data_IF_548151370485
#
_entry.id   IF_548151370485
#
_cell.length_a   1.000
_cell.length_b   1.000
_cell.length_c   1.000
_cell.angle_alpha   90.00
_cell.angle_beta   90.00
_cell.angle_gamma   90.00
#
_symmetry.space_group_name_H-M   'P 1'
#
loop_
_entity.id
_entity.type
_entity.pdbx_description
1 polymer ?
#
# COMPACT_ATOMS: atom_id res chain seq x y z
N UNK A 1 -40.85 71.39 -34.35
CA UNK A 1 -39.35 70.09 -34.56
C UNK A 1 -39.93 68.85 -34.61
N UNK A 2 -38.61 68.28 -35.31
CA UNK A 2 -39.24 66.07 -35.54
C UNK A 2 -39.89 65.48 -34.25
N UNK A 3 -40.12 64.64 -34.63
CA UNK A 3 -41.07 63.18 -34.12
C UNK A 3 -39.72 62.70 -33.65
N UNK A 4 -39.91 61.69 -32.40
CA UNK A 4 -39.75 59.95 -32.57
C UNK A 4 -40.77 58.91 -32.12
N UNK A 5 -40.59 58.23 -33.28
CA UNK A 5 -40.86 56.43 -33.00
C UNK A 5 -39.98 56.01 -32.58
N UNK A 6 -40.42 54.76 -31.59
CA UNK A 6 -39.76 53.67 -31.40
C UNK A 6 -41.10 52.61 -31.33
N UNK A 7 -41.95 52.00 -31.72
CA UNK A 7 -41.50 50.73 -32.60
C UNK A 7 -41.13 49.83 -31.55
N UNK A 8 -42.29 48.19 -31.34
CA UNK A 8 -42.65 47.46 -31.05
C UNK A 8 -41.62 46.69 -30.97
N UNK A 9 -41.43 45.66 -30.07
CA UNK A 9 -40.85 44.07 -29.90
C UNK A 9 -41.31 43.21 -29.43
N UNK A 10 -41.97 42.35 -30.12
CA UNK A 10 -42.32 41.07 -29.61
C UNK A 10 -41.38 40.36 -28.76
N UNK A 11 -41.97 39.50 -27.80
CA UNK A 11 -40.94 38.68 -27.15
C UNK A 11 -40.49 37.44 -27.98
N UNK A 12 -39.18 37.63 -27.39
CA UNK A 12 -38.40 35.21 -28.09
C UNK A 12 -38.38 35.09 -26.86
N UNK A 13 -38.76 34.06 -27.01
CA UNK A 13 -38.79 32.66 -25.77
C UNK A 13 -37.29 32.54 -25.58
N UNK A 14 -36.30 33.24 -24.44
CA UNK A 14 -35.22 32.45 -24.22
C UNK A 14 -34.97 31.21 -24.08
N UNK A 15 -34.78 30.47 -25.25
CA UNK A 15 -34.80 28.77 -25.13
C UNK A 15 -33.62 28.54 -23.68
N UNK A 16 -33.70 28.58 -22.72
CA UNK A 16 -32.97 28.24 -21.91
C UNK A 16 -32.52 26.73 -21.40
N UNK A 17 -31.50 26.58 -22.12
CA UNK A 17 -30.29 25.58 -21.57
C UNK A 17 -30.92 24.35 -20.93
N UNK A 18 -31.25 23.28 -21.64
CA UNK A 18 -31.13 21.96 -21.21
C UNK A 18 -29.93 21.89 -20.34
N UNK A 19 -30.31 21.29 -18.50
CA UNK A 19 -28.83 21.10 -17.82
C UNK A 19 -28.32 19.97 -18.34
N UNK A 20 -26.68 20.41 -18.52
CA UNK A 20 -25.87 19.89 -18.59
C UNK A 20 -25.51 18.26 -18.29
N UNK A 21 -25.58 17.27 -19.23
CA UNK A 21 -24.94 16.18 -18.33
C UNK A 21 -24.29 16.12 -17.37
N UNK A 22 -24.43 15.24 -16.38
CA UNK A 22 -23.93 14.80 -15.39
C UNK A 22 -22.88 13.53 -16.23
N UNK A 23 -21.61 14.52 -16.00
CA UNK A 23 -20.80 13.42 -16.31
C UNK A 23 -20.16 12.59 -14.96
N UNK A 24 -20.62 11.42 -15.83
CA UNK A 24 -20.16 10.16 -14.35
C UNK A 24 -19.05 10.37 -13.60
N UNK A 25 -19.22 10.55 -12.33
CA UNK A 25 -17.72 10.39 -11.59
C UNK A 25 -17.09 9.63 -11.71
N UNK A 26 -15.73 10.04 -12.45
CA UNK A 26 -15.13 8.98 -12.49
C UNK A 26 -14.55 8.55 -11.69
N UNK A 27 -14.45 7.47 -10.84
CA UNK A 27 -13.80 6.93 -9.72
C UNK A 27 -12.34 7.10 -9.80
N UNK A 28 -11.94 7.78 -8.95
CA UNK A 28 -10.22 8.08 -8.88
C UNK A 28 -9.49 6.76 -8.53
N UNK A 29 -8.41 6.91 -9.69
CA UNK A 29 -7.38 5.70 -9.10
C UNK A 29 -6.68 5.67 -8.16
N UNK A 30 -5.94 4.74 -7.37
CA UNK A 30 -5.42 4.55 -6.34
C UNK A 30 -4.06 3.85 -6.81
N UNK A 31 -3.13 4.33 -6.02
CA UNK A 31 -1.71 3.61 -6.28
C UNK A 31 -1.55 2.77 -4.68
N UNK A 32 -1.17 1.37 -4.56
CA UNK A 32 -1.36 1.03 -3.48
C UNK A 32 0.81 0.33 -3.33
N UNK A 33 0.83 1.05 -2.18
CA UNK A 33 2.47 0.86 -1.94
C UNK A 33 2.49 -0.13 -0.69
N UNK A 34 3.18 -1.21 -1.18
CA UNK A 34 4.10 -1.87 0.68
C UNK A 34 5.45 -1.76 0.56
N UNK A 35 5.65 -1.15 1.90
CA UNK A 35 6.76 -0.94 2.40
C UNK A 35 7.21 -2.18 3.91
N UNK A 36 7.04 -3.50 3.66
CA UNK A 36 7.78 -4.43 4.04
C UNK A 36 7.99 -5.96 3.77
N UNK A 37 8.04 -7.02 4.28
CA UNK A 37 8.27 -7.92 3.31
C UNK A 37 6.90 -8.89 4.24
N UNK A 38 6.67 -9.11 5.29
CA UNK A 38 5.57 -9.83 5.62
C UNK A 38 4.51 -9.97 5.23
N UNK A 39 3.45 -8.99 6.41
CA UNK A 39 2.44 -8.22 6.29
C UNK A 39 2.13 -7.81 5.51
N UNK A 40 2.92 -6.31 5.43
CA UNK A 40 2.48 -5.64 4.26
C UNK A 40 2.35 -5.93 2.89
N UNK A 41 3.25 -6.54 2.22
CA UNK A 41 2.68 -7.14 0.97
C UNK A 41 1.23 -7.76 0.47
N UNK A 42 0.91 -8.61 1.73
CA UNK A 42 -0.29 -9.86 1.91
C UNK A 42 -1.94 -8.11 1.62
N UNK A 43 -1.46 -7.34 2.55
CA UNK A 43 -2.44 -6.20 3.38
C UNK A 43 -2.81 -5.33 2.14
N UNK A 44 -1.53 -5.20 1.32
CA UNK A 44 -1.59 -4.13 0.31
C UNK A 44 -1.92 -5.03 -0.80
N UNK A 45 -2.24 -6.15 -1.22
CA UNK A 45 -2.62 -7.20 -2.22
C UNK A 45 -4.18 -6.75 -1.89
N UNK A 46 -4.60 -7.19 -0.38
CA UNK A 46 -5.98 -7.17 -0.25
C UNK A 46 -6.80 -5.95 -0.69
N UNK A 47 -6.08 -4.92 -0.39
CA UNK A 47 -6.29 -3.48 -1.01
C UNK A 47 -6.43 -3.28 -1.88
N UNK A 48 -5.54 -3.75 -2.71
CA UNK A 48 -5.74 -3.59 -4.51
C UNK A 48 -7.08 -4.79 -4.76
N UNK A 49 -7.51 -5.95 -4.50
CA UNK A 49 -8.54 -6.43 -4.44
C UNK A 49 -9.96 -5.84 -4.19
N UNK A 50 -10.22 -5.60 -3.06
CA UNK A 50 -10.85 -4.35 -2.46
C UNK A 50 -11.41 -3.16 -3.94
N UNK A 51 -10.44 -2.93 -3.79
CA UNK A 51 -10.19 -1.73 -5.17
C UNK A 51 -10.34 -1.70 -6.62
N UNK A 52 -10.12 -3.29 -6.89
CA UNK A 52 -10.81 -3.80 -8.31
C UNK A 52 -9.89 -3.00 -9.34
N UNK A 53 -10.93 -2.60 -10.42
CA UNK A 53 -10.46 -1.48 -11.32
C UNK A 53 -9.76 -0.11 -10.93
N UNK A 54 -9.61 0.41 -9.76
CA UNK A 54 -9.44 1.82 -9.49
C UNK A 54 -7.96 1.13 -9.20
N UNK A 55 -7.51 -0.19 -8.72
CA UNK A 55 -6.33 -0.35 -8.35
C UNK A 55 -4.93 0.62 -9.56
N UNK A 56 -3.86 1.05 -9.60
CA UNK A 56 -3.38 1.29 -10.37
C UNK A 56 -2.04 0.41 -10.13
N UNK A 57 -1.42 -0.09 -11.13
CA UNK A 57 -0.19 -0.99 -11.44
C UNK A 57 1.29 -0.09 -11.02
N UNK A 58 0.96 1.32 -11.37
CA UNK A 58 2.03 1.87 -11.42
C UNK A 58 2.76 1.80 -10.82
N UNK A 59 4.31 2.22 -10.93
CA UNK A 59 6.34 2.81 -9.98
C UNK A 59 5.22 4.27 -9.50
N UNK A 60 5.63 4.40 -7.68
CA UNK A 60 4.90 5.28 -6.88
C UNK A 60 5.40 6.37 -7.79
N UNK A 61 6.64 6.75 -8.19
CA UNK A 61 7.36 8.19 -8.98
C UNK A 61 6.60 8.23 -9.59
N UNK A 62 6.25 7.31 -10.76
CA UNK A 62 5.96 8.04 -11.97
C UNK A 62 4.20 7.98 -12.13
N UNK A 63 3.82 7.54 -11.04
CA UNK A 63 2.28 7.16 -10.91
C UNK A 63 1.92 8.62 -11.26
N UNK A 64 0.59 8.46 -11.84
CA UNK A 64 -0.29 9.62 -12.04
C UNK A 64 -1.33 9.83 -11.36
N UNK A 65 -1.65 8.55 -10.35
CA UNK A 65 -3.04 8.27 -9.38
C UNK A 65 -2.61 9.81 -8.69
N UNK A 66 -4.30 10.03 -8.34
CA UNK A 66 -4.67 11.12 -7.66
C UNK A 66 -4.47 10.42 -6.19
N UNK A 67 -4.51 9.30 -5.91
CA UNK A 67 -4.53 8.96 -4.65
C UNK A 67 -3.31 7.62 -4.20
N UNK A 68 -2.60 7.66 -3.21
CA UNK A 68 -1.83 6.68 -2.71
C UNK A 68 -2.47 6.31 -1.30
N UNK A 69 -2.43 5.17 -1.60
CA UNK A 69 -2.26 4.06 0.21
C UNK A 69 -1.17 3.64 0.32
N UNK A 70 -0.46 3.59 1.32
CA UNK A 70 0.78 2.78 1.71
C UNK A 70 0.53 1.93 2.70
N UNK A 71 1.05 0.88 2.64
CA UNK A 71 0.60 0.00 3.82
C UNK A 71 2.82 -0.33 4.46
N UNK A 72 2.92 -0.16 5.71
CA UNK A 72 4.33 0.30 6.28
C UNK A 72 4.36 -0.65 7.55
N UNK A 73 5.12 -1.72 7.31
CA UNK A 73 5.43 -2.50 8.45
C UNK A 73 6.92 -1.42 9.63
N UNK A 74 6.16 -1.21 10.67
CA UNK A 74 7.12 -1.02 11.61
C UNK A 74 8.07 -2.48 12.45
N UNK A 75 9.43 -2.02 12.52
CA UNK A 75 10.07 -2.63 13.55
C UNK A 75 9.94 -3.25 15.05
N UNK A 76 10.74 -4.14 15.64
CA UNK A 76 10.38 -4.19 17.04
C UNK A 76 10.34 -2.82 17.85
N UNK A 77 10.78 -2.00 17.22
CA UNK A 77 11.37 -0.72 18.56
C UNK A 77 10.40 0.71 17.78
N UNK A 78 9.47 0.11 17.22
CA UNK A 78 8.49 1.06 16.35
C UNK A 78 9.50 2.02 15.07
N UNK A 79 10.37 1.90 15.06
CA UNK A 79 11.50 2.24 13.76
C UNK A 79 10.80 1.93 12.13
N UNK A 80 10.80 2.37 11.30
CA UNK A 80 10.34 2.22 10.06
C UNK A 80 11.30 1.50 9.10
N UNK A 81 10.61 0.52 8.81
CA UNK A 81 11.53 -0.94 8.08
C UNK A 81 12.15 -0.16 7.44
N UNK A 82 13.46 -0.97 6.64
CA UNK A 82 14.16 -1.11 5.51
C UNK A 82 13.52 -0.51 4.67
N UNK A 83 12.31 -1.09 3.75
CA UNK A 83 12.08 -0.54 2.67
C UNK A 83 11.06 0.59 2.55
N UNK A 84 10.62 1.07 4.12
CA UNK A 84 9.95 2.33 4.38
C UNK A 84 11.63 3.28 4.81
N UNK A 85 12.38 3.31 5.11
CA UNK A 85 13.30 3.92 5.07
C UNK A 85 13.80 4.06 3.95
N UNK A 86 14.37 3.69 2.71
CA UNK A 86 14.69 3.58 1.47
C UNK A 86 13.30 4.94 0.88
N UNK A 87 12.40 4.50 0.99
CA UNK A 87 11.04 5.30 0.38
C UNK A 87 11.37 6.47 0.62
N UNK A 88 11.34 6.88 2.38
CA UNK A 88 11.51 8.10 2.67
C UNK A 88 12.31 8.64 1.87
N UNK A 89 13.68 7.68 1.90
CA UNK A 89 14.96 8.52 1.15
C UNK A 89 14.89 8.88 -0.16
N UNK A 90 14.24 8.17 -1.18
CA UNK A 90 14.07 8.08 -2.52
C UNK A 90 12.72 9.62 -2.34
N UNK A 91 11.81 9.28 -2.01
CA UNK A 91 10.70 10.57 -1.76
C UNK A 91 11.41 11.66 -1.87
N UNK A 92 12.42 12.32 -0.70
CA UNK A 92 12.98 13.43 -0.39
C UNK A 92 14.10 13.73 -1.47
N UNK A 93 14.60 12.96 -2.59
CA UNK A 93 15.22 13.19 -3.32
C UNK A 93 14.27 13.60 -4.66
N UNK A 94 13.35 12.82 -5.03
CA UNK A 94 12.07 13.22 -6.06
C UNK A 94 11.58 14.07 -6.22
N UNK A 95 12.16 15.30 -6.90
CA UNK A 95 11.54 16.54 -7.47
C UNK A 95 10.51 16.50 -8.30
N UNK A 96 10.28 15.58 -9.19
CA UNK A 96 9.13 15.18 -10.17
C UNK A 96 8.06 14.64 -9.02
N UNK A 97 8.16 13.85 -8.31
CA UNK A 97 7.05 13.19 -6.86
C UNK A 97 6.69 14.67 -6.57
N UNK A 98 7.33 15.68 -5.68
CA UNK A 98 7.02 16.90 -5.05
C UNK A 98 6.30 17.73 -6.08
N UNK A 99 6.48 18.30 -6.97
CA UNK A 99 5.95 19.07 -7.58
C UNK A 99 5.13 18.71 -8.56
N UNK A 100 4.43 17.14 -9.11
CA UNK A 100 3.95 17.21 -9.86
C UNK A 100 2.35 16.74 -8.40
N UNK A 101 2.77 16.19 -7.21
CA UNK A 101 2.03 15.93 -6.14
C UNK A 101 1.03 17.05 -5.86
N UNK A 102 1.54 18.00 -5.41
CA UNK A 102 1.43 19.41 -5.11
C UNK A 102 0.47 19.96 -6.16
N UNK A 103 0.65 19.73 -7.64
CA UNK A 103 -0.17 20.59 -8.57
C UNK A 103 -1.58 19.66 -9.23
N UNK A 104 -1.37 18.04 -8.61
CA UNK A 104 -2.37 17.51 -8.86
C UNK A 104 -3.39 17.02 -7.53
N UNK A 105 -2.56 18.05 -6.81
CA UNK A 105 -3.62 17.76 -5.00
C UNK A 105 -3.48 16.38 -4.92
N UNK A 106 -2.26 15.60 -4.50
CA UNK A 106 -2.31 14.11 -4.29
C UNK A 106 -2.38 14.20 -2.95
N UNK A 107 -3.76 12.95 -2.92
CA UNK A 107 -3.78 12.76 -1.19
C UNK A 107 -2.82 11.50 -0.77
N UNK A 108 -2.87 11.13 0.36
CA UNK A 108 -1.55 10.00 1.07
C UNK A 108 -3.05 9.58 1.93
N UNK A 109 -3.23 8.15 1.95
CA UNK A 109 -3.61 7.53 3.27
C UNK A 109 -2.61 6.41 3.70
N UNK A 110 -2.33 6.15 4.95
CA UNK A 110 -0.79 5.22 5.63
C UNK A 110 -2.02 4.41 6.37
N UNK A 111 -1.45 3.17 6.78
CA UNK A 111 -1.93 2.19 7.22
C UNK A 111 -0.58 1.46 8.04
N UNK A 112 0.10 1.89 9.23
CA UNK A 112 0.81 1.26 10.03
C UNK A 112 0.75 0.02 10.39
N UNK A 113 1.57 -1.02 10.10
CA UNK A 113 1.08 -2.17 10.56
C UNK A 113 2.50 -2.63 11.50
N UNK A 114 2.30 -3.05 12.93
CA UNK A 114 3.11 -3.36 13.86
C UNK A 114 2.84 -4.95 14.67
N UNK A 115 4.03 -5.59 15.12
CA UNK A 115 3.91 -6.91 15.53
C UNK A 115 3.27 -6.41 17.08
N UNK A 116 2.43 -7.55 17.30
CA UNK A 116 1.59 -7.71 18.89
C UNK A 116 2.98 -7.80 19.87
N UNK A 117 4.64 -8.37 19.69
CA UNK A 117 5.66 -8.71 20.46
C UNK A 117 6.21 -7.15 20.65
N UNK A 118 5.91 -5.99 19.44
CA UNK A 118 6.61 -4.58 19.93
C UNK A 118 6.02 -4.12 20.67
N UNK A 119 4.60 -4.60 21.13
CA UNK A 119 3.62 -3.64 22.22
C UNK A 119 4.51 -3.64 23.56
N UNK A 120 5.48 -4.71 24.35
CA UNK A 120 6.09 -5.31 25.42
C UNK A 120 7.76 -4.36 25.08
N UNK A 121 8.23 -4.28 23.93
CA UNK A 121 9.45 -3.78 23.67
C UNK A 121 9.10 -2.28 23.56
N UNK A 122 8.31 -1.18 22.97
CA UNK A 122 8.13 -0.04 22.88
C UNK A 122 8.07 0.36 24.21
N UNK A 123 7.05 -0.20 24.98
CA UNK A 123 6.81 0.03 26.61
C UNK A 123 8.17 -0.26 27.08
N UNK A 124 9.08 -0.89 27.21
CA UNK A 124 10.67 -0.60 27.74
C UNK A 124 11.64 0.11 27.47
N UNK A 125 10.83 0.93 25.99
CA UNK A 125 12.19 1.82 25.42
C UNK A 125 11.72 3.36 26.25
N UNK A 126 10.40 2.98 26.71
CA UNK A 126 10.22 4.40 27.43
C UNK A 126 9.43 5.76 26.15
N UNK A 127 8.39 5.33 26.10
CA UNK A 127 7.44 6.27 25.41
C UNK A 127 7.20 6.21 24.33
N UNK A 128 7.87 5.17 23.41
CA UNK A 128 7.95 4.86 22.13
C UNK A 128 6.40 4.21 21.27
N UNK A 129 5.81 5.07 20.32
CA UNK A 129 4.68 4.56 19.54
C UNK A 129 5.15 3.65 18.79
N UNK A 130 4.96 2.14 18.65
CA UNK A 130 5.26 0.83 18.01
C UNK A 130 4.93 1.80 16.53
N UNK A 131 3.87 2.33 16.54
CA UNK A 131 3.83 3.00 14.76
C UNK A 131 4.98 4.08 14.15
N UNK A 132 6.02 4.51 14.81
CA UNK A 132 6.89 5.51 14.87
C UNK A 132 6.91 5.61 13.22
N UNK A 133 7.36 4.55 12.77
CA UNK A 133 7.81 4.29 11.63
C UNK A 133 6.85 4.41 10.40
N UNK A 134 5.44 4.10 10.65
CA UNK A 134 4.20 4.79 9.44
C UNK A 134 4.17 6.73 10.30
N UNK A 135 4.36 6.98 11.04
CA UNK A 135 4.10 8.20 11.24
C UNK A 135 5.22 8.82 10.63
N UNK A 136 6.76 8.27 10.22
CA UNK A 136 7.77 9.18 9.80
C UNK A 136 6.99 9.21 7.90
N UNK A 137 6.62 8.22 7.62
CA UNK A 137 6.42 7.76 6.44
C UNK A 137 5.03 9.10 6.02
N UNK A 138 3.79 8.86 6.21
CA UNK A 138 2.93 9.82 6.52
C UNK A 138 3.73 11.65 6.60
N UNK A 139 4.76 11.51 7.69
CA UNK A 139 5.25 13.11 7.79
C UNK A 139 5.69 13.26 6.50
N UNK A 140 6.92 12.07 6.20
CA UNK A 140 7.67 12.43 4.37
C UNK A 140 6.26 12.60 3.14
N UNK A 141 5.67 11.89 3.15
CA UNK A 141 4.42 12.07 1.71
C UNK A 141 4.21 13.55 1.82
N UNK A 142 3.99 14.12 3.21
CA UNK A 142 2.92 15.34 3.49
C UNK A 142 4.03 16.97 3.15
N UNK A 143 5.57 16.39 3.26
CA UNK A 143 6.38 17.28 3.08
C UNK A 143 6.94 17.05 1.85
N UNK A 144 6.33 15.81 0.81
CA UNK A 144 6.68 15.57 -0.56
C UNK A 144 5.58 15.88 -1.16
N UNK A 145 4.26 17.11 -0.61
CA UNK A 145 3.47 17.65 -1.63
C UNK A 145 2.17 16.96 -1.24
N UNK A 146 2.35 16.14 -0.93
CA UNK A 146 0.65 15.06 -0.26
C UNK A 146 -0.19 16.01 0.53
N UNK A 147 -1.56 15.85 0.27
CA UNK A 147 -2.34 16.07 1.81
C UNK A 147 -3.01 14.45 2.04
N UNK A 148 -2.96 14.52 3.33
CA UNK A 148 -3.81 13.59 4.23
C UNK A 148 -5.19 13.19 4.04
N UNK A 149 -5.39 11.65 3.45
CA UNK A 149 -6.35 11.68 3.03
C UNK A 149 -7.38 11.33 4.21
N UNK A 150 -7.42 10.15 4.99
CA UNK A 150 -7.59 9.94 6.16
C UNK A 150 -6.47 9.65 7.51
N UNK A 151 -6.78 10.01 8.54
CA UNK A 151 -5.98 9.64 9.61
C UNK A 151 -5.13 8.57 9.25
N UNK A 152 -4.11 8.23 9.60
CA UNK A 152 -2.89 7.02 9.63
C UNK A 152 -3.95 5.92 10.34
N UNK A 153 -4.22 5.06 9.80
CA UNK A 153 -5.00 3.60 10.45
C UNK A 153 -3.82 2.47 10.61
N UNK A 154 -4.09 2.23 11.69
CA UNK A 154 -2.98 1.09 12.86
C UNK A 154 -3.48 -0.26 12.32
N UNK A 155 -2.65 -0.97 12.36
CA UNK A 155 -3.24 -2.94 12.78
C UNK A 155 -1.93 -3.47 13.43
N UNK A 156 -2.77 -4.16 14.25
CA UNK A 156 -1.36 -5.28 14.66
C UNK A 156 -1.52 -6.41 13.84
N UNK A 157 -0.32 -6.93 13.41
CA UNK A 157 0.07 -8.05 12.52
C UNK A 157 0.30 -9.15 13.88
N UNK A 158 -0.46 -10.22 13.74
CA UNK A 158 -0.26 -11.01 14.61
C UNK A 158 0.85 -12.29 13.99
N UNK A 159 2.15 -12.67 14.44
CA UNK A 159 2.92 -13.04 13.82
C UNK A 159 1.73 -14.68 13.22
N UNK A 160 1.89 -14.77 11.90
CA UNK A 160 1.94 -16.35 11.37
C UNK A 160 2.46 -17.31 12.47
N UNK A 161 1.84 -18.61 13.09
CA UNK A 161 2.37 -19.08 13.88
C UNK A 161 3.40 -19.55 13.26
N UNK A 162 4.97 -19.65 13.68
CA UNK A 162 5.55 -20.14 13.28
C UNK A 162 5.77 -21.09 12.93
N UNK A 163 5.79 -21.64 11.45
CA UNK A 163 6.42 -23.15 11.47
C UNK A 163 7.32 -23.50 12.54
N UNK A 164 7.72 -23.28 13.53
CA UNK A 164 8.19 -24.49 14.05
C UNK A 164 7.77 -25.71 13.92
N UNK A 165 8.75 -26.55 13.21
CA UNK A 165 8.36 -27.92 12.97
C UNK A 165 8.50 -28.29 14.80
N UNK A 166 7.39 -28.88 14.95
CA UNK A 166 6.63 -29.52 16.43
C UNK A 166 7.31 -30.56 15.73
N UNK A 167 8.80 -31.26 16.49
CA UNK A 167 9.19 -32.97 16.14
C UNK A 167 8.21 -33.50 17.18
N UNK A 168 6.58 -33.98 16.68
CA UNK A 168 6.28 -34.96 17.47
C UNK A 168 6.92 -36.03 17.26
N UNK A 169 7.76 -36.60 18.23
CA UNK A 169 8.20 -37.85 18.14
C UNK A 169 6.98 -38.46 18.21
N UNK A 170 6.58 -39.35 17.16
CA UNK A 170 5.49 -40.08 17.25
C UNK A 170 6.28 -41.30 17.05
N UNK A 171 5.79 -42.35 18.80
CA UNK A 171 6.29 -43.50 19.17
C UNK A 171 5.93 -44.43 17.62
N UNK A 172 7.09 -45.08 16.94
CA UNK A 172 7.09 -46.11 16.00
C UNK A 172 6.46 -47.13 16.48
N UNK A 173 4.94 -47.66 16.24
CA UNK A 173 4.72 -48.90 16.06
C UNK A 173 5.62 -49.85 15.29
N UNK A 174 5.90 -50.62 15.36
CA UNK A 174 7.03 -52.03 14.45
C UNK A 174 5.49 -52.67 14.05
N UNK A 175 5.12 -52.37 12.97
CA UNK A 175 4.48 -53.44 12.05
C UNK A 175 4.62 -53.49 10.34
N UNK A 176 5.16 -54.20 9.54
CA UNK A 176 4.33 -54.89 8.42
C UNK A 176 3.83 -53.79 7.42
N UNK A 177 4.57 -53.77 6.30
CA UNK A 177 4.17 -53.54 4.48
C UNK A 177 3.00 -54.37 4.64
N UNK A 178 2.30 -54.20 3.17
CA UNK A 178 2.40 -54.30 1.92
C UNK A 178 1.38 -53.49 1.34
N UNK A 179 2.32 -52.82 0.42
CA UNK A 179 1.77 -53.00 -1.58
C UNK A 179 1.28 -51.56 -1.99
N UNK A 180 1.46 -51.21 -3.01
CA UNK A 180 0.57 -50.35 -4.04
C UNK A 180 0.70 -48.72 -3.74
N UNK A 181 1.19 -47.82 -4.91
CA UNK A 181 1.14 -47.10 -5.80
C UNK A 181 2.39 -47.09 -6.30
N UNK A 182 3.05 -47.56 -7.02
CA UNK A 182 3.87 -46.57 -8.45
C UNK A 182 3.02 -45.38 -9.32
N UNK A 183 3.52 -44.25 -9.27
CA UNK A 183 4.22 -43.46 -10.45
C UNK A 183 4.69 -42.22 -10.48
N UNK A 184 5.47 -42.32 -11.27
CA UNK A 184 6.72 -41.30 -11.15
C UNK A 184 6.71 -40.07 -12.36
N UNK A 185 7.60 -39.10 -12.00
CA UNK A 185 7.76 -37.99 -12.80
C UNK A 185 8.39 -36.43 -12.34
N UNK A 186 9.70 -35.92 -11.59
CA UNK A 186 10.67 -35.59 -12.19
C UNK A 186 10.15 -34.32 -12.38
N UNK A 187 11.06 -33.23 -12.13
CA UNK A 187 11.93 -32.33 -12.87
C UNK A 187 12.19 -31.70 -12.34
N UNK A 188 13.49 -31.41 -10.94
CA UNK A 188 14.77 -30.96 -11.42
C UNK A 188 14.94 -29.47 -11.41
N UNK A 189 15.46 -29.13 -10.23
CA UNK A 189 16.69 -27.88 -10.77
C UNK A 189 17.80 -28.39 -9.47
N UNK A 190 18.80 -28.97 -10.21
CA UNK A 190 19.87 -29.40 -10.09
C UNK A 190 20.89 -28.14 -9.61
N UNK A 191 21.83 -27.47 -9.05
CA UNK A 191 22.99 -27.31 -8.92
C UNK A 191 23.71 -26.03 -7.83
N UNK A 192 24.56 -26.63 -6.75
CA UNK A 192 25.43 -25.75 -6.74
C UNK A 192 25.92 -26.13 -5.05
N UNK A 193 26.49 -27.41 -4.77
CA UNK A 193 27.19 -27.58 -3.76
C UNK A 193 28.93 -27.61 -4.25
N UNK A 194 29.70 -26.55 -3.93
CA UNK A 194 31.24 -26.65 -3.66
C UNK A 194 31.95 -26.18 -2.58
N UNK A 195 32.47 -27.47 -1.93
CA UNK A 195 33.15 -27.57 -0.55
C UNK A 195 34.18 -26.05 -0.33
N UNK A 196 33.93 -25.80 1.06
CA UNK A 196 35.72 -25.00 1.27
C UNK A 196 35.53 -25.27 2.91
N UNK A 197 35.86 -26.72 3.40
CA UNK A 197 36.27 -26.99 4.33
C UNK A 197 37.54 -26.69 4.88
N UNK A 198 38.14 -26.06 6.00
CA UNK A 198 40.10 -26.36 6.36
C UNK A 198 40.17 -27.28 6.85
N UNK A 199 41.42 -28.29 6.61
CA UNK A 199 42.65 -28.32 7.45
C UNK A 199 43.62 -28.92 6.56
#
# INVERSE_FOLDING_TARGET
VRPRRRQSREARPVASATPQVQAGRKMAKVCVISLGSESAPHIAECVRQELGDRSASEEWETSKAPVLVVVVECESDGEPCPAARQFVRALRRSECFANYSQSIGRRAAVLGLASSVCANSAAQLGDGDKYTGASRVERALIAGGCTALLKMGTMEACPAPSSQAISISLPLPSASLPHCLCSPALLACHGGLVSGISS
#
